data_IF_130158031553
#
_entry.id   IF_130158031553
#
_cell.length_a   1.000
_cell.length_b   1.000
_cell.length_c   1.000
_cell.angle_alpha   90.00
_cell.angle_beta   90.00
_cell.angle_gamma   90.00
#
_symmetry.space_group_name_H-M   'P 1'
#
loop_
_entity.id
_entity.type
_entity.pdbx_description
1 polymer ?
#
# COMPACT_ATOMS: atom_id res chain seq x y z
N UNK A 1 -8.53 16.84 11.57
CA UNK A 1 -6.86 16.65 11.63
C UNK A 1 -6.60 15.31 11.03
N UNK A 2 -7.03 14.50 11.86
CA UNK A 2 -6.09 12.67 10.98
C UNK A 2 -6.43 12.95 9.85
N UNK A 3 -7.54 12.99 9.16
CA UNK A 3 -7.57 13.02 7.96
C UNK A 3 -6.57 13.93 6.96
N UNK A 4 -6.17 15.29 7.47
CA UNK A 4 -5.35 16.30 6.86
C UNK A 4 -3.66 15.64 7.50
N UNK A 5 -3.66 15.34 8.46
CA UNK A 5 -2.44 14.45 8.47
C UNK A 5 -1.81 13.37 8.04
N UNK A 6 -2.90 12.13 7.37
CA UNK A 6 -2.82 11.51 6.35
C UNK A 6 -2.16 12.01 5.54
N UNK A 7 -3.23 12.84 4.79
CA UNK A 7 -3.01 13.14 3.21
C UNK A 7 -1.62 13.59 3.31
N UNK A 8 -1.27 14.16 4.30
CA UNK A 8 0.04 14.84 4.37
C UNK A 8 1.31 14.01 3.99
N UNK A 9 1.39 12.94 5.06
CA UNK A 9 1.68 11.92 5.10
C UNK A 9 1.98 11.22 3.70
N UNK A 10 0.66 10.61 3.04
CA UNK A 10 0.77 10.28 1.48
C UNK A 10 1.31 11.51 0.50
N UNK A 11 1.27 12.18 0.72
CA UNK A 11 1.88 13.53 -0.27
C UNK A 11 3.21 13.38 -0.68
N UNK A 12 3.99 12.92 1.63
CA UNK A 12 5.07 13.14 0.98
C UNK A 12 5.98 11.72 0.68
N UNK A 13 5.28 10.57 1.00
CA UNK A 13 5.43 9.55 -0.05
C UNK A 13 5.42 9.13 -1.57
N UNK A 14 4.26 9.93 -1.79
CA UNK A 14 4.53 10.38 -3.18
C UNK A 14 5.26 11.01 -3.58
N UNK A 15 5.58 12.41 -3.01
CA UNK A 15 6.51 13.36 -3.71
C UNK A 15 8.08 12.80 -3.17
N UNK A 16 8.56 12.07 -2.65
CA UNK A 16 9.89 11.87 -2.68
C UNK A 16 9.97 10.23 -3.57
N UNK A 17 9.19 10.19 -4.30
CA UNK A 17 9.29 8.52 -5.02
C UNK A 17 9.08 7.59 -4.68
N UNK A 18 8.71 7.49 -2.95
CA UNK A 18 8.76 6.16 -1.85
C UNK A 18 7.82 5.05 -2.58
N UNK A 19 6.64 5.62 -3.12
CA UNK A 19 5.33 5.03 -3.90
C UNK A 19 5.16 4.54 -5.38
N UNK A 20 6.71 5.37 -5.91
CA UNK A 20 6.93 4.81 -7.59
C UNK A 20 6.98 3.45 -7.58
N UNK A 21 7.28 2.41 -6.92
CA UNK A 21 6.92 0.50 -7.35
C UNK A 21 5.64 0.71 -7.39
N UNK A 22 4.76 1.19 -6.70
CA UNK A 22 3.08 0.67 -6.46
C UNK A 22 2.51 0.65 -7.99
N UNK A 23 2.08 -0.41 -8.25
CA UNK A 23 1.48 -0.29 -9.70
C UNK A 23 2.45 -0.75 -10.64
N UNK A 24 3.46 -1.39 -10.09
CA UNK A 24 4.76 -1.67 -11.50
C UNK A 24 5.16 -2.85 -11.05
N UNK A 25 4.77 -3.28 -10.01
CA UNK A 25 5.01 -5.00 -10.25
C UNK A 25 5.11 -5.93 -11.18
N UNK A 26 5.73 -6.99 -11.38
CA UNK A 26 5.43 -7.92 -12.15
C UNK A 26 4.06 -8.63 -11.77
N UNK A 27 3.08 -8.71 -12.67
CA UNK A 27 1.37 -8.95 -11.93
C UNK A 27 0.60 -8.07 -12.23
N UNK A 28 1.12 -6.71 -11.81
CA UNK A 28 0.39 -5.32 -12.36
C UNK A 28 -0.40 -5.30 -13.95
N UNK A 29 -1.39 -5.13 -13.78
CA UNK A 29 -1.84 -5.19 -15.16
C UNK A 29 -1.99 -3.34 -15.22
N UNK A 30 -1.86 -4.09 -16.24
CA UNK A 30 -1.59 -1.78 -17.05
C UNK A 30 -2.04 -2.18 -18.65
N UNK A 31 -3.40 -1.63 -18.87
CA UNK A 31 -4.00 -1.41 -19.96
C UNK A 31 -4.17 -0.26 -20.79
N UNK A 32 -3.37 0.32 -21.78
CA UNK A 32 -3.04 1.59 -22.76
C UNK A 32 -4.09 1.35 -23.76
N UNK A 33 -4.76 1.77 -23.64
CA UNK A 33 -5.73 2.05 -25.36
C UNK A 33 -5.56 3.62 -25.83
N UNK A 34 -6.10 3.95 -27.19
CA UNK A 34 -6.07 5.54 -27.39
C UNK A 34 -6.79 6.44 -26.49
N UNK A 35 -7.86 5.99 -26.08
CA UNK A 35 -8.44 6.99 -25.46
C UNK A 35 -8.35 6.38 -23.85
N UNK A 36 -8.11 5.70 -23.70
CA UNK A 36 -8.34 4.78 -22.21
C UNK A 36 -6.82 3.90 -21.44
N UNK A 37 -7.12 4.68 -20.18
CA UNK A 37 -5.71 3.41 -19.50
C UNK A 37 -6.56 2.82 -18.34
N UNK A 38 -6.52 1.73 -18.03
CA UNK A 38 -6.85 1.10 -17.16
C UNK A 38 -5.72 0.50 -15.84
N UNK A 39 -5.33 0.89 -14.62
CA UNK A 39 -4.88 0.40 -13.77
C UNK A 39 -5.42 -0.70 -13.13
N UNK A 40 -4.74 -1.96 -12.96
CA UNK A 40 -5.58 -2.80 -12.34
C UNK A 40 -4.22 -3.53 -11.28
N UNK A 41 -3.33 -2.65 -9.99
CA UNK A 41 -2.19 -3.59 -9.27
C UNK A 41 -2.44 -4.61 -8.75
N UNK A 42 -2.75 -5.70 -9.44
CA UNK A 42 -3.20 -6.99 -8.66
C UNK A 42 -1.42 -7.23 -7.66
N UNK A 43 -0.63 -7.26 -8.19
CA UNK A 43 0.24 -8.25 -7.43
C UNK A 43 0.41 -6.86 -6.26
N UNK A 44 1.05 -5.23 -6.55
CA UNK A 44 1.30 -4.75 -5.78
C UNK A 44 -0.22 -4.47 -4.60
N UNK A 45 -0.80 -4.47 -4.79
CA UNK A 45 -2.62 -4.88 -3.85
C UNK A 45 -2.35 -6.26 -2.74
N UNK A 46 -2.45 -7.46 -3.49
CA UNK A 46 -1.69 -8.44 -2.90
C UNK A 46 -0.62 -8.38 -1.87
N UNK A 47 0.57 -7.93 -2.04
CA UNK A 47 1.90 -7.60 -1.33
C UNK A 47 1.15 -6.49 -0.19
N UNK A 48 0.73 -5.52 -0.76
CA UNK A 48 0.45 -4.60 0.63
C UNK A 48 -0.66 -5.31 1.45
N UNK A 49 -1.55 -6.07 1.00
CA UNK A 49 -2.55 -6.82 2.17
C UNK A 49 -1.76 -8.18 3.10
N UNK A 50 -1.09 -8.43 2.06
CA UNK A 50 0.36 -9.45 3.57
C UNK A 50 0.77 -8.60 4.23
N UNK A 51 2.01 -7.87 3.89
CA UNK A 51 2.30 -6.91 4.67
C UNK A 51 1.71 -6.59 5.74
N UNK A 52 0.38 -5.87 5.45
CA UNK A 52 -0.42 -5.42 6.41
C UNK A 52 -1.01 -6.41 7.26
N UNK A 53 -1.55 -7.66 7.12
CA UNK A 53 -1.70 -8.74 7.82
C UNK A 53 -0.29 -9.22 8.28
N UNK A 54 0.70 -9.20 7.86
CA UNK A 54 1.76 -9.95 8.78
C UNK A 54 1.93 -8.74 9.95
N UNK A 55 2.34 -7.49 9.86
CA UNK A 55 1.95 -6.44 10.31
C UNK A 55 1.29 -6.26 11.40
N UNK A 56 -0.07 -6.52 11.71
CA UNK A 56 -1.28 -6.70 12.45
C UNK A 56 -0.90 -7.78 13.21
N UNK A 57 -0.82 -9.09 12.86
CA UNK A 57 -0.40 -10.24 12.96
C UNK A 57 0.57 -10.50 14.45
N UNK A 58 1.40 -9.57 13.96
CA UNK A 58 2.47 -9.83 14.59
C UNK A 58 2.42 -8.71 16.15
N UNK A 59 1.65 -7.16 15.28
CA UNK A 59 1.51 -6.64 16.39
C UNK A 59 0.15 -7.47 17.47
N UNK A 60 -0.61 -7.99 17.47
CA UNK A 60 -1.45 -8.70 18.39
C UNK A 60 -0.90 -9.91 18.57
N UNK A 61 0.29 -10.62 18.19
CA UNK A 61 0.88 -11.25 19.06
C UNK A 61 1.51 -10.69 20.11
N UNK A 62 2.35 -9.88 19.85
CA UNK A 62 3.19 -8.76 20.56
C UNK A 62 1.88 -8.49 22.21
N UNK A 63 1.07 -7.62 21.72
CA UNK A 63 0.04 -7.17 22.24
C UNK A 63 -0.67 -8.26 23.76
N UNK A 64 -1.25 -9.40 22.94
CA UNK A 64 -0.94 -10.03 24.17
C UNK A 64 -0.19 -11.01 25.09
N UNK A 65 0.87 -10.63 24.67
CA UNK A 65 2.18 -11.01 25.62
C UNK A 65 2.18 -9.72 26.81
N UNK A 66 2.20 -8.58 25.84
CA UNK A 66 2.33 -7.43 26.56
C UNK A 66 1.21 -7.05 27.76
N UNK A 67 0.04 -7.29 27.53
CA UNK A 67 -0.90 -7.20 28.21
C UNK A 67 -1.36 -8.48 28.86
N UNK A 68 -1.14 -9.13 30.11
CA UNK A 68 -1.27 -10.29 31.08
C UNK A 68 -3.33 -10.36 30.88
#
# INVERSE_FOLDING_TARGET
MVLGVVLLVIGLLVYSGALSWFGRLPGDLRWEGEHTRVYFPLASMLLLSVALSVLLGLLSVVLRRLLP
#
